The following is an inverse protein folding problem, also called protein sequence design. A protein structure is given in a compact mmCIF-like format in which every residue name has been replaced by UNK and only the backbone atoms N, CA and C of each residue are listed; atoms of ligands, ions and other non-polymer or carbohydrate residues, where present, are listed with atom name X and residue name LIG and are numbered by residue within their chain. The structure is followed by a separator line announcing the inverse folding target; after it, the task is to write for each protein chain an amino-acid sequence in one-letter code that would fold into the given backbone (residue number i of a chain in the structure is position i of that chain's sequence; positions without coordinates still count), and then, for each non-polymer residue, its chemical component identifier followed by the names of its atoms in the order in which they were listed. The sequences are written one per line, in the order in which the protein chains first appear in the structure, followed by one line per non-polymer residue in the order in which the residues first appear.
data_IF_912883773931
#
_entry.id   IF_912883773931
#
_cell.length_a   1.000
_cell.length_b   1.000
_cell.length_c   1.000
_cell.angle_alpha   90.00
_cell.angle_beta   90.00
_cell.angle_gamma   90.00
#
_symmetry.space_group_name_H-M   'P 1'
#
loop_
_entity.id
_entity.type
_entity.pdbx_description
1 polymer ?
#
# COMPACT_ATOMS: atom_id res chain seq x y z
N UNK A 1 -45.50 23.53 -18.64
CA UNK A 1 -44.59 22.49 -18.15
C UNK A 1 -43.56 23.38 -18.05
N UNK A 2 -43.24 23.43 -16.32
CA UNK A 2 -42.20 23.93 -15.64
C UNK A 2 -40.87 23.25 -15.21
N UNK A 3 -39.88 23.16 -15.60
CA UNK A 3 -38.93 22.13 -15.35
C UNK A 3 -39.01 22.40 -13.79
N UNK A 4 -38.96 21.32 -12.57
CA UNK A 4 -38.63 21.11 -10.87
C UNK A 4 -37.00 20.94 -11.14
N UNK A 5 -35.80 21.50 -11.29
CA UNK A 5 -34.79 21.44 -10.28
C UNK A 5 -34.77 20.84 -9.21
N UNK A 6 -34.43 19.44 -8.70
CA UNK A 6 -34.16 19.06 -7.39
C UNK A 6 -32.37 19.16 -7.02
N UNK A 7 -32.36 19.72 -5.46
CA UNK A 7 -31.17 19.77 -5.59
C UNK A 7 -29.90 18.59 -5.22
N UNK A 8 -29.03 18.88 -5.42
CA UNK A 8 -28.06 17.79 -4.99
C UNK A 8 -27.88 18.13 -3.64
N UNK A 9 -28.25 17.35 -2.53
CA UNK A 9 -27.47 16.82 -1.28
C UNK A 9 -26.32 16.27 -1.33
N UNK A 10 -24.76 17.06 -1.57
CA UNK A 10 -23.85 16.47 -1.41
C UNK A 10 -23.64 16.32 0.29
N UNK A 11 -23.64 14.78 0.73
CA UNK A 11 -23.42 14.21 2.07
C UNK A 11 -21.95 13.90 1.91
N UNK A 12 -20.87 14.36 2.89
CA UNK A 12 -19.27 13.78 2.55
C UNK A 12 -19.88 12.21 3.49
N UNK A 13 -19.47 11.73 2.33
CA UNK A 13 -19.08 9.77 2.89
C UNK A 13 -17.92 10.10 3.94
N UNK A 14 -17.85 10.06 5.15
CA UNK A 14 -17.09 9.88 5.92
C UNK A 14 -16.97 8.54 5.94
N UNK A 15 -14.96 7.91 5.58
CA UNK A 15 -15.07 6.87 5.77
C UNK A 15 -14.43 6.26 7.05
N UNK A 16 -15.50 5.74 7.42
CA UNK A 16 -15.27 4.75 8.83
C UNK A 16 -13.79 3.87 8.27
N UNK A 17 -12.55 4.32 8.28
CA UNK A 17 -11.00 3.52 8.09
C UNK A 17 -10.61 2.68 9.22
N UNK A 18 -11.68 1.77 9.62
CA UNK A 18 -11.58 0.43 10.35
C UNK A 18 -10.10 0.07 9.24
N UNK A 19 -9.00 0.16 10.86
CA UNK A 19 -7.61 -0.80 10.10
C UNK A 19 -7.81 -1.89 9.98
N UNK A 20 -7.48 -2.52 8.62
CA UNK A 20 -7.91 -3.70 8.19
C UNK A 20 -6.95 -5.03 9.00
N UNK A 21 -7.60 -5.79 9.06
CA UNK A 21 -6.69 -6.85 10.07
C UNK A 21 -6.01 -7.70 9.51
N UNK A 22 -5.02 -7.96 10.08
CA UNK A 22 -4.12 -8.61 9.67
C UNK A 22 -4.26 -10.22 9.68
N UNK A 23 -5.20 -11.00 10.31
CA UNK A 23 -5.86 -12.07 10.41
C UNK A 23 -7.15 -12.05 8.44
N UNK A 24 -6.12 -12.80 8.00
CA UNK A 24 -6.73 -13.31 6.41
C UNK A 24 -8.19 -13.59 6.56
N UNK A 25 -8.80 -14.12 7.73
CA UNK A 25 -10.35 -14.74 7.89
C UNK A 25 -11.31 -13.16 7.75
N UNK A 26 -11.01 -12.25 8.09
CA UNK A 26 -11.37 -10.87 8.32
C UNK A 26 -10.92 -10.23 7.17
N UNK A 27 -10.72 -10.52 6.29
CA UNK A 27 -10.46 -9.75 4.86
C UNK A 27 -11.60 -9.74 4.09
N UNK A 28 -12.31 -8.69 3.61
CA UNK A 28 -13.21 -8.43 2.86
C UNK A 28 -13.51 -9.72 1.55
N UNK A 29 -14.13 -10.03 1.17
CA UNK A 29 -14.30 -11.22 -0.24
C UNK A 29 -15.61 -10.55 -0.80
N UNK A 30 -15.45 -9.67 -2.09
CA UNK A 30 -14.47 -10.08 -2.59
C UNK A 30 -13.21 -9.12 -2.53
N UNK A 31 -12.04 -9.37 -2.75
CA UNK A 31 -10.54 -8.17 -2.05
C UNK A 31 -10.98 -7.60 -3.58
N UNK A 32 -10.57 -6.12 -3.61
CA UNK A 32 -10.95 -5.08 -3.91
C UNK A 32 -9.39 -4.70 -3.93
N UNK A 33 -9.23 -3.62 -4.90
CA UNK A 33 -7.93 -3.10 -5.24
C UNK A 33 -7.00 -2.52 -4.51
N UNK A 34 -7.16 -1.71 -3.74
CA UNK A 34 -7.08 -0.93 -3.15
C UNK A 34 -6.69 -1.89 -1.39
N UNK A 35 -7.46 -2.63 -0.86
CA UNK A 35 -7.30 -3.59 -0.16
C UNK A 35 -6.01 -4.47 -0.23
N UNK A 36 -6.43 -5.39 -1.49
CA UNK A 36 -5.15 -5.45 -2.19
C UNK A 36 -3.34 -4.80 -2.22
N UNK A 37 -3.85 -3.63 -2.74
CA UNK A 37 -2.48 -2.78 -2.48
C UNK A 37 -1.53 -2.51 -1.18
N UNK A 38 -2.70 -2.33 -0.18
CA UNK A 38 -2.31 -2.42 1.52
C UNK A 38 -1.72 -3.58 1.72
N UNK A 39 -2.38 -4.77 1.57
CA UNK A 39 -2.25 -6.10 1.76
C UNK A 39 -0.94 -6.13 1.29
N UNK A 40 -0.56 -6.25 0.23
CA UNK A 40 0.55 -6.36 -0.35
C UNK A 40 1.65 -5.47 -0.19
N UNK A 41 1.43 -4.41 0.38
CA UNK A 41 2.06 -3.00 1.20
C UNK A 41 2.70 -4.04 2.34
N UNK A 42 1.94 -4.26 3.35
CA UNK A 42 2.11 -4.95 4.23
C UNK A 42 3.00 -6.26 4.63
N UNK A 43 2.50 -7.01 3.09
CA UNK A 43 3.42 -8.10 3.24
C UNK A 43 2.18 -9.35 3.97
N UNK A 44 2.68 -10.76 4.00
CA UNK A 44 2.67 -11.94 4.78
C UNK A 44 2.71 -11.79 6.30
N UNK A 45 2.03 -11.51 7.34
CA UNK A 45 2.19 -11.52 8.82
C UNK A 45 3.00 -12.85 8.91
N UNK A 46 4.07 -12.56 9.86
CA UNK A 46 4.81 -13.73 10.54
C UNK A 46 4.04 -14.49 11.74
N UNK A 47 4.08 -15.27 12.05
CA UNK A 47 3.95 -15.83 13.22
C UNK A 47 5.11 -15.68 14.19
N UNK A 48 4.66 -14.72 14.98
CA UNK A 48 6.20 -14.96 16.41
C UNK A 48 6.46 -16.74 16.84
N UNK A 49 7.89 -16.58 17.10
CA UNK A 49 7.96 -18.11 17.36
C UNK A 49 7.41 -18.75 18.38
N UNK A 50 7.06 -17.65 19.63
CA UNK A 50 6.46 -17.98 20.81
C UNK A 50 4.63 -18.68 20.71
N UNK A 51 4.47 -18.15 19.32
CA UNK A 51 3.02 -18.60 19.90
C UNK A 51 2.59 -19.69 19.20
N UNK A 52 1.87 -19.86 19.93
CA UNK A 52 0.68 -21.12 20.71
C UNK A 52 -0.31 -21.24 20.15
N UNK A 53 -0.50 -22.61 18.95
CA UNK A 53 -1.77 -22.71 18.72
C UNK A 53 -2.82 -23.36 18.90
N UNK A 54 -4.07 -23.03 19.25
CA UNK A 54 -4.81 -23.05 19.43
C UNK A 54 -5.15 -24.72 19.03
N UNK A 55 -5.78 -25.82 20.09
CA UNK A 55 -6.09 -27.50 19.35
C UNK A 55 -7.27 -27.17 18.88
N UNK A 56 -7.70 -27.99 17.51
CA UNK A 56 -8.68 -28.29 17.46
C UNK A 56 -9.82 -29.42 18.44
N UNK A 57 -10.87 -28.80 18.44
CA UNK A 57 -11.87 -29.18 19.60
C UNK A 57 -12.26 -30.62 19.20
N UNK A 58 -11.91 -31.38 17.94
CA UNK A 58 -12.30 -32.92 17.50
C UNK A 58 -11.20 -33.71 18.14
N UNK A 59 -10.00 -33.64 17.25
CA UNK A 59 -8.96 -34.53 17.46
C UNK A 59 -7.63 -34.23 18.39
N UNK A 60 -7.73 -32.82 19.27
CA UNK A 60 -6.98 -32.16 20.00
C UNK A 60 -5.20 -31.72 18.94
N UNK A 61 -5.25 -31.72 17.93
CA UNK A 61 -4.42 -31.52 16.63
C UNK A 61 -4.13 -29.79 16.67
N UNK A 62 -3.15 -29.27 16.11
CA UNK A 62 -3.04 -28.08 16.38
C UNK A 62 -1.48 -27.81 14.93
N UNK A 63 -1.70 -26.36 14.65
CA UNK A 63 -0.66 -26.15 13.68
C UNK A 63 0.57 -26.09 14.94
N UNK A 64 1.42 -26.49 14.11
CA UNK A 64 2.67 -26.14 14.31
C UNK A 64 4.09 -25.11 13.84
N UNK A 65 4.56 -24.53 14.17
CA UNK A 65 5.72 -23.85 13.32
C UNK A 65 6.73 -24.75 12.83
N UNK A 66 6.85 -25.30 12.73
CA UNK A 66 7.39 -26.63 11.55
C UNK A 66 6.65 -26.05 9.88
N UNK A 67 5.19 -25.93 10.12
CA UNK A 67 4.67 -26.15 8.46
C UNK A 67 4.96 -24.77 7.95
N UNK A 68 5.58 -23.69 8.63
CA UNK A 68 6.15 -22.23 8.21
C UNK A 68 7.24 -22.26 7.38
N UNK A 69 8.03 -23.45 7.42
CA UNK A 69 8.95 -23.91 6.70
C UNK A 69 8.94 -25.39 5.93
N UNK A 70 9.65 -25.36 4.74
CA UNK A 70 10.52 -26.48 3.57
C UNK A 70 11.35 -26.72 4.08
N UNK A 71 11.60 -28.26 4.28
CA UNK A 71 12.79 -28.85 4.10
C UNK A 71 13.55 -28.64 2.28
N UNK A 72 14.68 -28.66 1.93
CA UNK A 72 15.18 -29.15 1.10
C UNK A 72 16.14 -30.45 0.89
N UNK A 73 16.24 -30.65 -0.04
CA UNK A 73 17.08 -31.98 -0.38
C UNK A 73 18.73 -32.03 0.38
N UNK A 74 18.82 -30.46 0.42
CA UNK A 74 19.92 -30.67 0.91
C UNK A 74 19.91 -30.80 2.57
N UNK A 75 18.64 -30.98 3.17
CA UNK A 75 18.19 -30.72 4.81
C UNK A 75 17.95 -29.10 4.87
N UNK A 76 18.10 -28.03 4.22
CA UNK A 76 17.91 -26.95 4.59
C UNK A 76 16.73 -26.39 4.90
N UNK A 77 16.44 -26.41 6.32
CA UNK A 77 15.22 -25.51 6.33
C UNK A 77 15.01 -23.87 5.82
N UNK A 78 13.49 -23.50 5.02
CA UNK A 78 13.68 -22.44 4.17
C UNK A 78 12.47 -21.61 4.71
N UNK A 79 12.10 -20.98 4.68
CA UNK A 79 10.96 -20.70 4.95
C UNK A 79 9.79 -20.19 4.10
N UNK A 80 8.49 -20.47 4.56
CA UNK A 80 7.47 -20.00 3.30
C UNK A 80 7.13 -18.86 3.17
N UNK A 81 7.32 -17.90 2.75
CA UNK A 81 7.19 -16.42 2.52
C UNK A 81 5.84 -16.33 2.48
N UNK A 82 4.94 -17.03 1.60
CA UNK A 82 3.22 -16.44 1.22
C UNK A 82 2.70 -17.55 2.61
N UNK A 83 3.47 -18.11 3.32
CA UNK A 83 2.23 -18.84 4.50
C UNK A 83 1.55 -17.67 5.55
N UNK A 84 0.21 -18.01 5.54
CA UNK A 84 -0.03 -17.24 6.77
C UNK A 84 -1.28 -18.21 8.05
N UNK A 85 -1.27 -17.87 9.08
CA UNK A 85 -2.21 -18.24 9.96
C UNK A 85 -3.22 -17.33 10.25
N UNK A 86 -4.73 -17.76 10.26
CA UNK A 86 -5.83 -17.07 10.51
C UNK A 86 -5.95 -17.87 12.27
N UNK A 87 -6.13 -17.01 13.30
CA UNK A 87 -6.81 -17.14 14.28
C UNK A 87 -7.74 -17.39 14.65
N UNK A 88 -8.51 -16.97 13.66
CA UNK A 88 -9.59 -15.91 13.97
C UNK A 88 -10.59 -17.90 13.28
N UNK A 89 -10.21 -18.53 12.04
CA UNK A 89 -10.90 -19.63 11.73
C UNK A 89 -9.58 -21.06 12.12
N UNK A 90 -8.09 -20.94 13.03
CA UNK A 90 -7.46 -21.49 13.16
C UNK A 90 -7.34 -22.62 12.32
N UNK A 91 -6.36 -21.77 10.85
CA UNK A 91 -6.00 -22.54 9.96
C UNK A 91 -4.88 -21.86 8.99
N UNK A 92 -4.22 -22.96 7.88
CA UNK A 92 -3.42 -22.07 7.53
C UNK A 92 -4.18 -21.69 5.82
N UNK A 93 -3.33 -20.29 5.56
CA UNK A 93 -3.80 -19.56 4.46
C UNK A 93 -2.46 -19.26 3.38
N UNK A 94 -3.18 -19.04 2.02
CA UNK A 94 -1.46 -19.16 1.32
C UNK A 94 -2.20 -17.38 0.74
N UNK A 95 -0.86 -16.58 1.16
CA UNK A 95 -1.27 -15.67 0.85
C UNK A 95 -1.46 -14.80 -0.44
N UNK A 96 -0.75 -15.39 -1.30
CA UNK A 96 -0.48 -15.18 -2.93
C UNK A 96 -1.75 -15.60 -3.79
N UNK A 97 -2.38 -17.25 -3.37
CA UNK A 97 -3.34 -17.64 -3.81
C UNK A 97 -4.93 -16.41 -3.37
N UNK A 98 -4.68 -16.66 -2.09
CA UNK A 98 -5.98 -15.60 -1.28
C UNK A 98 -6.29 -14.50 -2.03
N UNK A 99 -4.80 -13.54 -2.47
CA UNK A 99 -4.86 -12.20 -3.42
C UNK A 99 -5.22 -12.48 -4.89
N UNK A 100 -4.36 -13.34 -5.25
CA UNK A 100 -4.60 -13.35 -7.18
C UNK A 100 -4.81 -14.35 -7.72
N UNK A 101 -5.02 -15.57 -6.91
CA UNK A 101 -5.88 -17.00 -7.86
C UNK A 101 -7.25 -16.74 -7.81
N UNK A 102 -8.03 -17.55 -9.17
CA UNK A 102 -9.14 -17.40 -9.61
C UNK A 102 -9.51 -18.55 -9.07
N UNK A 103 -9.33 -19.46 -8.59
CA UNK A 103 -9.83 -20.98 -8.30
C UNK A 103 -10.12 -21.04 -6.63
N UNK A 104 -11.08 -21.40 -5.74
CA UNK A 104 -11.43 -21.86 -4.92
C UNK A 104 -10.75 -23.07 -4.09
N UNK A 105 -9.23 -22.68 -3.74
CA UNK A 105 -8.43 -23.74 -3.31
C UNK A 105 -9.00 -23.28 -1.62
N UNK A 106 -8.46 -24.71 -0.80
CA UNK A 106 -8.96 -24.85 0.31
C UNK A 106 -7.72 -23.76 0.99
N UNK A 107 -6.75 -23.86 1.14
CA UNK A 107 -5.78 -22.28 1.21
C UNK A 107 -6.39 -20.94 0.82
N UNK A 108 -7.35 -20.70 -0.05
CA UNK A 108 -7.76 -19.66 0.22
C UNK A 108 -8.99 -19.50 0.56
N UNK A 109 -10.22 -20.57 0.72
CA UNK A 109 -11.88 -20.67 0.99
C UNK A 109 -11.46 -20.10 2.61
N UNK A 110 -11.58 -21.95 3.19
CA UNK A 110 -11.75 -22.06 4.47
C UNK A 110 -10.44 -21.94 4.93
N UNK A 111 -9.26 -22.00 4.40
CA UNK A 111 -8.13 -22.31 5.24
C UNK A 111 -7.80 -23.74 5.58
N UNK A 112 -6.46 -24.05 5.91
CA UNK A 112 -6.30 -25.85 5.78
C UNK A 112 -5.66 -25.69 7.57
N UNK A 113 -6.91 -26.29 7.85
CA UNK A 113 -6.97 -27.27 9.31
C UNK A 113 -6.66 -28.84 9.35
N UNK A 114 -6.57 -29.27 8.46
CA UNK A 114 -6.52 -30.77 8.27
C UNK A 114 -4.59 -30.98 8.94
N UNK A 115 -4.68 -31.13 9.73
CA UNK A 115 -3.17 -31.35 10.42
C UNK A 115 -2.54 -32.64 10.09
N UNK A 116 -3.19 -33.36 9.71
CA UNK A 116 -2.67 -34.99 9.76
C UNK A 116 -2.30 -35.25 8.32
N UNK A 117 -2.98 -33.98 6.95
CA UNK A 117 -2.31 -34.31 5.54
C UNK A 117 -1.78 -32.64 5.07
N UNK A 118 -1.74 -32.30 6.06
CA UNK A 118 -1.36 -30.52 5.82
C UNK A 118 0.54 -30.54 5.36
N UNK A 119 1.29 -31.07 5.72
CA UNK A 119 2.33 -31.26 5.13
C UNK A 119 2.61 -31.43 3.66
N UNK A 120 1.98 -33.03 3.29
CA UNK A 120 1.56 -33.20 1.81
C UNK A 120 0.86 -32.07 1.14
N UNK A 121 0.26 -31.65 1.32
CA UNK A 121 -1.07 -31.17 0.69
C UNK A 121 0.11 -29.54 0.71
N UNK A 122 0.97 -29.05 1.77
CA UNK A 122 1.67 -27.59 1.29
C UNK A 122 2.41 -28.15 0.55
N UNK A 123 3.52 -29.38 0.38
CA UNK A 123 4.39 -29.85 -0.76
C UNK A 123 3.85 -29.96 -2.05
N UNK A 124 2.34 -30.31 -1.99
CA UNK A 124 2.05 -30.20 -3.73
C UNK A 124 1.49 -28.86 -3.85
N UNK A 125 0.50 -28.19 -3.46
CA UNK A 125 0.34 -26.78 -3.74
C UNK A 125 1.52 -25.72 -4.23
N UNK A 126 2.70 -25.98 -3.24
CA UNK A 126 4.07 -24.80 -3.53
C UNK A 126 4.28 -25.39 -5.00
N UNK A 127 4.16 -26.92 -5.68
CA UNK A 127 4.70 -27.39 -6.49
C UNK A 127 3.37 -26.92 -8.01
N UNK A 128 2.15 -26.61 -7.33
CA UNK A 128 1.10 -25.99 -8.21
C UNK A 128 1.39 -24.81 -9.28
N UNK A 129 0.93 -24.89 -10.82
CA UNK A 129 1.49 -23.86 -11.54
C UNK A 129 0.44 -22.67 -10.91
N UNK A 130 -0.86 -23.11 -10.37
CA UNK A 130 -1.50 -21.59 -9.87
C UNK A 130 -0.79 -21.18 -8.85
N UNK A 131 -0.40 -22.05 -8.04
CA UNK A 131 0.55 -21.62 -6.58
C UNK A 131 2.08 -20.58 -7.52
N UNK A 132 2.34 -21.28 -8.30
CA UNK A 132 3.81 -20.93 -8.98
C UNK A 132 3.45 -19.55 -10.20
N UNK A 133 2.17 -19.35 -10.40
CA UNK A 133 1.64 -17.95 -11.15
C UNK A 133 0.97 -17.19 -9.97
N UNK A 134 0.37 -17.29 -9.02
CA UNK A 134 0.65 -16.85 -8.04
C UNK A 134 1.17 -15.84 -8.02
N UNK A 135 2.42 -16.35 -7.35
CA UNK A 135 3.80 -16.33 -6.44
C UNK A 135 4.10 -15.30 -7.37
N UNK A 136 4.30 -15.57 -8.64
CA UNK A 136 5.04 -14.43 -9.71
C UNK A 136 4.47 -13.25 -10.26
N UNK A 137 2.92 -13.38 -10.34
CA UNK A 137 2.13 -12.06 -10.07
C UNK A 137 2.25 -10.94 -8.75
N UNK A 138 2.08 -11.88 -7.69
CA UNK A 138 2.29 -11.38 -6.49
C UNK A 138 3.86 -10.42 -6.13
N UNK A 139 5.08 -11.19 -6.59
CA UNK A 139 6.40 -10.58 -6.86
C UNK A 139 6.35 -9.31 -7.60
N UNK A 140 6.10 -9.53 -8.82
CA UNK A 140 5.90 -8.70 -10.04
C UNK A 140 4.77 -7.28 -9.32
N UNK A 141 4.00 -7.69 -8.95
CA UNK A 141 2.89 -6.39 -8.49
C UNK A 141 3.45 -5.55 -7.48
N UNK A 142 4.03 -6.62 -6.66
CA UNK A 142 4.98 -5.58 -5.18
C UNK A 142 6.30 -4.83 -5.81
N UNK A 143 6.78 -5.35 -6.77
CA UNK A 143 8.15 -4.80 -7.14
C UNK A 143 7.21 -3.41 -8.14
N UNK A 144 6.08 -3.74 -8.67
CA UNK A 144 5.54 -2.23 -9.65
C UNK A 144 5.10 -1.19 -8.41
N UNK A 145 4.33 -2.11 -7.55
CA UNK A 145 4.39 -1.03 -6.29
C UNK A 145 5.29 -0.27 -5.75
N UNK A 146 6.31 -0.86 -5.69
CA UNK A 146 7.26 -0.39 -4.90
C UNK A 146 8.31 0.82 -5.47
N UNK A 147 8.14 0.30 -7.37
CA UNK A 147 8.62 1.01 -8.38
C UNK A 147 7.98 2.59 -8.28
N UNK A 148 6.40 2.38 -8.57
CA UNK A 148 5.74 3.75 -8.49
C UNK A 148 5.75 4.35 -7.23
N UNK A 149 6.35 4.08 -6.18
CA UNK A 149 6.76 5.16 -5.45
C UNK A 149 8.07 5.39 -5.17
N UNK A 150 9.05 4.52 -6.28
CA UNK A 150 10.67 5.36 -6.53
C UNK A 150 10.42 6.21 -7.47
N UNK A 151 9.22 6.11 -8.38
CA UNK A 151 9.40 6.64 -9.37
C UNK A 151 8.39 8.28 -9.58
N UNK A 152 7.56 7.91 -8.55
CA UNK A 152 6.72 9.56 -7.64
C UNK A 152 7.52 9.98 -7.03
N UNK A 153 9.11 9.73 -5.89
CA UNK A 153 10.30 9.82 -5.83
C UNK A 153 10.98 11.15 -6.72
N UNK A 154 11.32 10.66 -7.82
CA UNK A 154 12.28 10.88 -8.46
C UNK A 154 11.77 12.18 -8.99
N UNK A 155 10.27 12.00 -9.94
CA UNK A 155 9.20 13.02 -10.05
C UNK A 155 8.99 13.93 -9.73
N UNK A 156 8.70 13.73 -8.37
CA UNK A 156 8.75 15.06 -7.65
C UNK A 156 9.57 15.68 -6.66
N UNK A 157 10.78 15.25 -7.23
CA UNK A 157 12.09 15.76 -6.68
C UNK A 157 13.05 16.85 -7.90
N UNK A 158 12.17 16.29 -9.20
CA UNK A 158 12.56 17.23 -10.40
C UNK A 158 10.84 18.37 -10.18
N UNK A 159 10.04 18.03 -10.27
CA UNK A 159 9.16 18.97 -10.05
C UNK A 159 9.67 20.34 -8.94
N UNK A 160 9.60 19.59 -7.77
CA UNK A 160 10.55 20.97 -6.65
C UNK A 160 11.58 21.42 -7.21
N UNK A 161 12.79 20.73 -8.04
CA UNK A 161 13.82 21.80 -8.38
C UNK A 161 13.01 22.42 -9.77
N UNK A 162 12.33 22.27 -10.49
CA UNK A 162 11.97 23.24 -11.31
C UNK A 162 10.92 24.49 -10.60
N UNK A 163 10.18 24.00 -9.60
CA UNK A 163 9.56 24.97 -8.50
C UNK A 163 10.68 25.87 -7.72
N UNK A 164 11.83 25.66 -7.40
CA UNK A 164 12.68 26.82 -6.40
C UNK A 164 13.17 27.44 -7.98
N UNK A 165 13.48 26.69 -8.87
CA UNK A 165 14.20 27.79 -10.01
C UNK A 165 13.17 28.47 -10.86
N UNK A 166 11.90 28.53 -10.81
CA UNK A 166 10.97 28.94 -11.21
C UNK A 166 10.60 30.22 -9.97
N UNK A 167 10.53 29.75 -8.50
CA UNK A 167 10.95 30.83 -7.39
C UNK A 167 11.82 32.16 -7.54
N UNK A 168 12.87 31.70 -7.67
CA UNK A 168 14.13 32.02 -8.19
C UNK A 168 13.80 32.95 -8.84
N UNK A 169 13.76 33.03 -10.46
CA UNK A 169 13.31 33.47 -11.49
C UNK A 169 12.30 34.36 -11.21
N UNK A 170 11.30 34.36 -10.80
CA UNK A 170 9.82 35.11 -10.21
C UNK A 170 10.69 36.33 -8.85
N UNK A 171 11.23 35.63 -8.09
CA UNK A 171 11.95 36.73 -7.15
C UNK A 171 12.93 37.91 -7.80
N UNK A 172 13.93 37.47 -8.59
CA UNK A 172 14.65 38.43 -9.49
C UNK A 172 13.79 39.25 -10.28
N UNK A 173 12.62 38.74 -10.76
CA UNK A 173 11.96 39.85 -11.75
C UNK A 173 10.74 40.63 -10.81
N UNK A 174 10.13 40.39 -9.86
CA UNK A 174 9.80 41.19 -8.91
C UNK A 174 10.75 42.40 -7.82
N UNK A 175 11.99 41.63 -7.73
CA UNK A 175 13.05 42.91 -7.14
C UNK A 175 13.20 43.90 -8.68
N UNK A 176 13.62 43.25 -9.37
CA UNK A 176 13.84 44.52 -10.65
C UNK A 176 12.55 45.56 -10.43
N UNK A 177 11.23 45.33 -10.53
CA UNK A 177 10.06 45.99 -10.94
C UNK A 177 9.81 46.83 -9.47
N UNK A 178 10.29 46.41 -8.16
CA UNK A 178 10.10 47.48 -7.13
C UNK A 178 11.41 48.08 -6.89
N UNK A 179 12.52 47.83 -7.66
CA UNK A 179 13.74 49.04 -8.11
C UNK A 179 13.32 49.84 -8.94
N UNK A 180 12.73 49.81 -9.88
CA UNK A 180 12.17 50.64 -10.97
C UNK A 180 11.01 51.55 -10.10
N UNK A 181 10.46 51.26 -9.31
CA UNK A 181 9.18 51.76 -8.53
C UNK A 181 9.87 52.27 -7.37
N UNK A 182 10.74 52.23 -6.53
CA UNK A 182 11.65 52.67 -5.76
C UNK A 182 12.06 53.89 -6.22
N UNK A 183 13.24 54.06 -7.28
CA UNK A 183 13.50 55.11 -8.18
C UNK A 183 12.82 56.36 -8.67
N UNK A 184 11.42 55.84 -8.82
CA UNK A 184 10.61 56.28 -9.67
C UNK A 184 10.08 57.00 -8.13
N UNK A 185 9.06 56.49 -7.55
CA UNK A 185 9.57 57.42 -6.43
C UNK A 185 10.29 58.38 -5.67
N UNK A 186 11.80 57.74 -5.65
CA UNK A 186 12.55 58.86 -5.03
C UNK A 186 12.83 60.16 -6.22
N UNK A 187 12.97 60.11 -7.64
CA UNK A 187 13.03 61.20 -8.46
C UNK A 187 11.76 61.39 -8.01
N UNK A 188 10.32 61.35 -7.62
CA UNK A 188 9.23 62.16 -7.68
C UNK A 188 9.56 63.07 -6.55
N UNK A 189 9.84 62.45 -5.50
CA UNK A 189 10.17 63.12 -4.16
C UNK A 189 10.66 64.17 -4.29
N UNK A 190 12.06 64.37 -4.48
CA UNK A 190 13.07 65.22 -5.44
C UNK A 190 12.78 66.12 -6.08
N UNK A 191 11.59 65.94 -6.95
CA UNK A 191 11.19 67.12 -7.62
C UNK A 191 10.53 67.94 -7.12
N UNK A 192 9.75 67.38 -6.44
CA UNK A 192 8.75 67.98 -5.50
C UNK A 192 9.06 68.72 -4.62
N UNK A 193 10.45 68.37 -3.74
CA UNK A 193 10.65 69.11 -3.13
C UNK A 193 12.00 70.50 -3.89
N UNK A 194 12.27 70.17 -4.76
CA UNK A 194 12.85 71.01 -5.61
C UNK A 194 11.63 72.28 -6.16
N UNK A 195 11.00 72.18 -6.79
CA UNK A 195 9.67 72.81 -6.76
C UNK A 195 9.09 73.74 -5.48
N UNK A 196 9.16 73.25 -3.97
CA UNK A 196 8.35 73.94 -3.23
C UNK A 196 10.06 74.97 -2.77
N UNK A 197 10.96 74.31 -2.74
CA UNK A 197 12.20 75.54 -2.82
C UNK A 197 12.39 76.33 -3.36
N UNK A 198 12.41 76.08 -4.99
CA UNK A 198 12.69 77.05 -5.69
C UNK A 198 11.74 78.01 -6.56
N UNK A 199 10.18 78.05 -6.35
CA UNK A 199 9.31 78.74 -6.66
C UNK A 199 8.11 78.57 -5.75
#
# INVERSE_FOLDING_TARGET
DTSTEKPETNQPIEGDDEPLSSDPAKWPSPITGSVRTELVRRGPTKVPTSFVFPRSEGDGRCCHHHYFNRTLTSGEKVARSWMLYSVSNNSLVCFCCKLFSKRSIQLTTSGLADWTHASSLLNSHEKSPDHINCMKTWKEFTVRLMKGKTIDKKEMALLEDERVRWRAVLTRLTAIVTSFVAAACFYLFFFYLFLNVYI
#
